data_IF_548655238191
#
_entry.id   IF_548655238191
#
_cell.length_a   1.000
_cell.length_b   1.000
_cell.length_c   1.000
_cell.angle_alpha   90.00
_cell.angle_beta   90.00
_cell.angle_gamma   90.00
#
_symmetry.space_group_name_H-M   'P 1'
#
loop_
_entity.id
_entity.type
_entity.pdbx_description
1 polymer ?
#
# COMPACT_ATOMS: atom_id res chain seq x y z
N UNK A 1 -11.25 -16.54 6.35
CA UNK A 1 -11.23 -14.97 6.41
C UNK A 1 -10.57 -14.23 7.78
N UNK A 2 -10.02 -12.56 6.95
CA UNK A 2 -9.75 -12.04 8.28
C UNK A 2 -10.90 -11.59 9.38
N UNK A 3 -10.15 -11.54 10.58
CA UNK A 3 -10.67 -10.90 12.06
C UNK A 3 -11.35 -9.96 12.02
N UNK A 4 -12.83 -9.50 11.45
CA UNK A 4 -13.16 -8.03 11.90
C UNK A 4 -12.17 -7.67 12.64
N UNK A 5 -11.72 -7.22 13.48
CA UNK A 5 -10.32 -6.61 14.59
C UNK A 5 -9.58 -6.16 13.72
N UNK A 6 -8.86 -6.74 12.80
CA UNK A 6 -7.98 -6.60 11.90
C UNK A 6 -8.38 -5.61 10.68
N UNK A 7 -9.71 -5.87 9.92
CA UNK A 7 -9.68 -4.69 8.65
C UNK A 7 -10.21 -3.53 10.32
N UNK A 8 -10.86 -3.96 10.80
CA UNK A 8 -11.00 -2.13 11.31
C UNK A 8 -9.44 -1.52 11.70
N UNK A 9 -8.23 -2.44 12.42
CA UNK A 9 -7.63 -1.51 12.56
C UNK A 9 -6.89 -0.90 11.36
N UNK A 10 -6.79 -1.92 10.23
CA UNK A 10 -6.72 -1.31 9.02
C UNK A 10 -7.12 -0.20 8.80
N UNK A 11 -8.45 0.02 8.47
CA UNK A 11 -9.00 1.39 8.41
C UNK A 11 -8.72 2.37 8.60
N UNK A 12 -8.95 1.98 9.98
CA UNK A 12 -8.69 3.05 11.53
C UNK A 12 -7.06 3.50 11.03
N UNK A 13 -6.24 3.24 10.86
CA UNK A 13 -4.89 3.47 10.32
C UNK A 13 -5.10 4.23 8.84
N UNK A 14 -5.50 4.00 8.37
CA UNK A 14 -6.20 4.64 6.87
C UNK A 14 -6.69 5.66 6.94
N UNK A 15 -8.16 5.71 7.75
CA UNK A 15 -8.91 7.14 7.71
C UNK A 15 -8.33 7.96 9.06
N UNK A 16 -7.85 7.58 9.95
CA UNK A 16 -6.84 8.08 10.67
C UNK A 16 -6.04 9.00 10.30
N UNK A 17 -4.75 8.41 9.43
CA UNK A 17 -3.53 9.39 8.70
C UNK A 17 -4.64 10.16 7.88
N UNK A 18 -5.57 9.87 7.03
CA UNK A 18 -6.26 10.67 5.94
C UNK A 18 -6.61 12.14 6.75
N UNK A 19 -7.31 11.79 7.76
CA UNK A 19 -8.00 12.75 8.62
C UNK A 19 -6.92 13.63 9.18
N UNK A 20 -6.04 13.49 9.57
CA UNK A 20 -4.94 14.48 10.16
C UNK A 20 -4.32 15.00 8.94
N UNK A 21 -3.97 14.06 7.64
CA UNK A 21 -3.62 14.44 6.45
C UNK A 21 -4.66 15.90 5.97
N UNK A 22 -5.93 15.88 6.28
CA UNK A 22 -6.34 16.72 5.70
C UNK A 22 -7.13 17.98 6.91
N UNK A 23 -6.87 17.97 7.97
CA UNK A 23 -7.35 18.58 8.92
C UNK A 23 -6.12 19.74 9.55
N UNK A 24 -4.78 18.75 9.62
CA UNK A 24 -4.01 19.59 10.39
C UNK A 24 -2.62 19.61 9.00
N UNK A 25 -2.13 18.95 8.80
CA UNK A 25 -0.73 18.90 7.62
C UNK A 25 -1.85 19.85 6.32
N UNK A 26 -2.74 19.46 5.81
CA UNK A 26 -2.93 20.34 4.59
C UNK A 26 -3.48 22.10 5.05
N UNK A 27 -3.74 21.99 6.26
CA UNK A 27 -3.90 23.42 6.81
C UNK A 27 -2.85 24.50 6.93
N UNK A 28 -1.53 23.28 7.43
CA UNK A 28 -0.68 24.18 8.28
C UNK A 28 0.17 24.29 6.40
N UNK A 29 0.09 24.24 5.57
CA UNK A 29 1.04 23.68 4.26
C UNK A 29 0.20 23.93 3.12
N UNK A 30 -1.06 24.23 2.48
CA UNK A 30 -2.05 23.89 2.04
C UNK A 30 -1.70 25.35 1.14
N UNK A 31 -1.45 26.22 1.90
CA UNK A 31 -1.20 28.07 1.21
C UNK A 31 0.62 27.84 0.84
N UNK A 32 1.17 27.01 0.59
CA UNK A 32 2.36 26.77 -0.43
C UNK A 32 2.00 26.47 -1.15
N UNK A 33 2.70 26.96 -2.49
CA UNK A 33 2.32 27.26 -3.91
C UNK A 33 2.92 26.00 -4.28
N UNK A 34 1.70 24.85 -5.31
CA UNK A 34 2.69 23.89 -5.90
C UNK A 34 3.74 23.57 -6.13
N UNK A 35 4.33 22.53 -5.91
CA UNK A 35 5.73 22.25 -6.74
C UNK A 35 5.74 22.31 -8.42
N UNK A 36 5.92 23.29 -9.15
CA UNK A 36 5.87 23.53 -10.56
C UNK A 36 6.75 22.35 -10.77
N UNK A 37 5.54 21.28 -11.62
CA UNK A 37 5.80 20.04 -12.61
C UNK A 37 6.69 20.56 -13.72
N UNK A 38 7.77 19.86 -13.47
CA UNK A 38 9.09 20.06 -15.05
C UNK A 38 8.15 19.27 -16.18
N UNK A 39 8.58 19.87 -17.11
CA UNK A 39 8.10 19.87 -18.42
C UNK A 39 8.16 17.85 -19.31
N UNK A 40 9.00 17.34 -18.76
CA UNK A 40 9.64 16.07 -18.84
C UNK A 40 8.74 14.99 -17.42
N UNK A 41 7.79 15.71 -16.66
CA UNK A 41 7.20 14.37 -15.45
C UNK A 41 6.53 13.27 -16.24
N UNK A 42 6.98 12.35 -15.37
CA UNK A 42 5.88 11.19 -15.45
C UNK A 42 5.37 11.14 -14.09
N UNK A 43 3.92 11.07 -14.08
CA UNK A 43 3.36 10.81 -12.90
C UNK A 43 3.28 9.31 -12.61
N UNK A 44 3.50 8.45 -13.30
CA UNK A 44 4.07 7.09 -12.60
C UNK A 44 5.43 7.11 -12.66
N UNK A 45 6.72 7.60 -12.81
CA UNK A 45 7.71 7.68 -12.02
C UNK A 45 7.42 7.80 -10.35
N UNK A 46 6.80 9.03 -10.64
CA UNK A 46 6.45 9.74 -9.08
C UNK A 46 5.79 8.72 -8.01
N UNK A 47 4.71 8.18 -8.68
CA UNK A 47 3.95 7.00 -8.16
C UNK A 47 4.78 6.08 -7.39
N UNK A 48 5.66 5.41 -8.69
CA UNK A 48 6.32 4.21 -8.38
C UNK A 48 7.50 5.13 -7.05
N UNK A 49 8.08 6.12 -7.37
CA UNK A 49 9.13 6.22 -6.23
C UNK A 49 8.99 6.48 -5.22
N UNK A 50 7.26 6.94 -5.13
CA UNK A 50 6.80 7.62 -3.42
C UNK A 50 6.49 5.81 -3.16
N UNK A 51 5.97 4.94 -3.80
CA UNK A 51 5.70 3.94 -3.68
C UNK A 51 6.65 2.95 -2.84
N UNK A 52 8.11 2.96 -3.51
CA UNK A 52 9.18 2.43 -2.93
C UNK A 52 9.58 3.31 -1.69
N UNK A 53 9.57 4.52 -1.52
CA UNK A 53 9.57 5.32 -0.40
C UNK A 53 9.29 5.28 0.83
N UNK A 54 7.72 4.31 0.62
CA UNK A 54 6.73 4.29 1.92
C UNK A 54 7.15 2.78 2.21
N UNK A 55 7.33 1.92 1.34
CA UNK A 55 7.77 0.41 1.44
C UNK A 55 8.71 0.28 2.32
N UNK A 56 9.64 1.10 1.99
CA UNK A 56 11.18 1.16 2.47
C UNK A 56 10.94 1.71 4.05
N UNK A 57 10.22 2.80 4.40
CA UNK A 57 9.94 3.31 5.68
C UNK A 57 9.08 2.53 6.44
N UNK A 58 7.94 1.87 5.90
CA UNK A 58 7.05 0.74 6.72
C UNK A 58 8.00 -0.72 6.64
N UNK A 59 9.03 -1.05 6.43
CA UNK A 59 9.80 -2.19 6.82
C UNK A 59 10.19 -2.44 7.86
N UNK A 60 11.09 -1.56 8.84
CA UNK A 60 11.37 -1.44 9.79
C UNK A 60 10.27 -2.12 10.90
N UNK A 61 8.72 -1.60 10.88
CA UNK A 61 7.79 -1.97 11.43
C UNK A 61 7.09 -2.76 10.94
N UNK A 62 7.12 -3.43 10.42
CA UNK A 62 6.38 -4.44 9.33
C UNK A 62 6.29 -5.70 10.75
N UNK A 63 7.59 -6.12 11.63
CA UNK A 63 7.06 -6.95 12.72
C UNK A 63 6.34 -6.58 13.60
N UNK A 64 6.12 -5.56 13.99
CA UNK A 64 5.20 -5.01 15.21
C UNK A 64 3.88 -4.70 14.33
N UNK A 65 3.17 -4.25 13.08
CA UNK A 65 2.14 -4.35 12.33
C UNK A 65 1.10 -5.67 11.87
N UNK A 66 1.82 -7.10 12.26
CA UNK A 66 1.18 -7.98 12.38
C UNK A 66 1.68 -9.44 12.93
N UNK A 67 0.63 -10.26 12.98
CA UNK A 67 1.24 -11.30 13.87
C UNK A 67 2.73 -12.08 13.55
N UNK A 68 3.15 -12.45 14.46
CA UNK A 68 4.45 -13.11 13.85
C UNK A 68 3.95 -14.38 13.21
N UNK A 69 4.59 -14.23 11.79
CA UNK A 69 4.40 -15.53 10.83
C UNK A 69 5.46 -16.38 11.19
N UNK A 70 6.85 -16.78 11.83
CA UNK A 70 7.78 -17.41 11.58
C UNK A 70 7.56 -18.69 12.25
N UNK A 71 6.44 -19.03 13.43
CA UNK A 71 6.30 -20.03 13.89
C UNK A 71 5.10 -20.29 12.86
N UNK A 72 4.55 -20.20 12.03
CA UNK A 72 3.83 -20.52 10.90
C UNK A 72 4.25 -21.64 9.67
N UNK A 73 5.46 -20.25 9.37
CA UNK A 73 6.65 -21.24 8.58
C UNK A 73 7.37 -21.89 9.06
N UNK A 74 7.89 -22.19 10.13
CA UNK A 74 8.32 -23.38 10.82
C UNK A 74 7.64 -24.36 10.89
N UNK A 75 6.34 -24.64 11.10
CA UNK A 75 5.39 -25.18 11.31
C UNK A 75 5.36 -26.31 9.48
N UNK A 76 5.07 -25.41 8.43
CA UNK A 76 5.13 -25.53 7.15
C UNK A 76 5.84 -26.22 6.37
N UNK A 77 7.16 -25.78 6.80
CA UNK A 77 8.66 -26.43 6.75
C UNK A 77 8.56 -27.85 7.36
N UNK A 78 8.54 -27.74 8.66
CA UNK A 78 8.56 -29.30 9.42
C UNK A 78 7.48 -30.03 8.65
N UNK A 79 6.46 -29.91 8.46
CA UNK A 79 5.18 -30.38 8.22
C UNK A 79 5.75 -31.09 6.50
N UNK A 80 6.09 -30.25 6.01
CA UNK A 80 6.81 -30.78 4.20
C UNK A 80 8.08 -31.71 4.74
N UNK A 81 8.75 -31.64 5.68
CA UNK A 81 10.02 -32.22 5.65
C UNK A 81 9.37 -34.11 6.15
N UNK A 82 8.28 -34.04 7.05
CA UNK A 82 7.83 -35.15 7.61
C UNK A 82 6.65 -35.53 6.23
N UNK A 83 6.22 -35.08 5.14
CA UNK A 83 5.48 -35.68 4.07
C UNK A 83 3.98 -35.56 4.75
N UNK A 84 3.73 -35.02 5.87
CA UNK A 84 1.98 -35.00 6.27
C UNK A 84 1.20 -33.90 5.59
N UNK A 85 0.82 -34.51 4.81
CA UNK A 85 0.00 -34.05 3.61
C UNK A 85 -1.38 -33.23 4.34
N UNK A 86 -2.05 -33.21 5.70
CA UNK A 86 -2.72 -32.61 6.39
C UNK A 86 -2.28 -31.99 7.09
N UNK A 87 -1.09 -32.14 7.62
CA UNK A 87 -0.25 -30.84 8.63
C UNK A 87 0.46 -29.57 7.47
N UNK A 88 0.66 -30.23 5.94
CA UNK A 88 0.95 -29.32 5.68
C UNK A 88 -0.53 -28.04 5.09
N UNK A 89 -1.54 -28.61 5.04
CA UNK A 89 -2.54 -28.16 4.15
C UNK A 89 -3.17 -27.13 5.75
N UNK A 90 -2.98 -27.45 7.33
CA UNK A 90 -3.11 -26.77 8.13
C UNK A 90 -2.40 -25.53 8.46
N UNK A 91 -0.82 -25.91 7.90
CA UNK A 91 0.20 -24.86 8.47
C UNK A 91 0.38 -23.44 7.02
N UNK A 92 -0.20 -24.36 5.72
CA UNK A 92 -0.74 -23.20 4.72
C UNK A 92 -1.67 -22.24 5.23
N UNK A 93 -2.53 -23.19 5.81
CA UNK A 93 -3.74 -22.16 6.21
C UNK A 93 -3.51 -21.31 7.42
N UNK A 94 -2.96 -21.62 8.58
CA UNK A 94 -2.28 -20.65 9.21
C UNK A 94 -1.34 -19.54 8.83
N UNK A 95 -0.37 -19.88 7.84
CA UNK A 95 0.69 -19.17 7.47
C UNK A 95 -0.08 -17.86 6.31
N UNK A 96 -1.41 -18.38 5.61
CA UNK A 96 -1.92 -17.23 5.27
C UNK A 96 -2.82 -16.21 5.37
N UNK A 97 -3.56 -17.00 6.69
CA UNK A 97 -4.23 -16.06 7.76
C UNK A 97 -3.25 -14.93 8.26
N UNK A 98 -1.93 -15.65 8.61
CA UNK A 98 -1.00 -14.29 9.22
C UNK A 98 -0.62 -13.48 8.35
N UNK A 99 -0.22 -13.92 7.25
CA UNK A 99 0.15 -12.90 6.55
C UNK A 99 -1.30 -11.63 5.80
N UNK A 100 -2.60 -12.18 5.87
CA UNK A 100 -3.69 -11.37 5.39
C UNK A 100 -3.86 -10.45 6.35
N UNK A 101 -3.56 -10.85 7.94
CA UNK A 101 -3.30 -9.48 8.35
C UNK A 101 -2.70 -8.60 8.71
N UNK A 102 -1.49 -9.59 8.73
CA UNK A 102 -0.32 -7.97 8.00
C UNK A 102 -0.35 -7.30 7.28
N UNK A 103 -1.08 -7.92 6.10
CA UNK A 103 -0.69 -7.64 4.93
C UNK A 103 -2.05 -6.38 5.23
N UNK A 104 -3.26 -6.14 6.02
CA UNK A 104 -4.55 -5.27 5.79
C UNK A 104 -3.79 -4.10 6.76
N UNK A 105 -3.06 -4.48 8.09
CA UNK A 105 -2.68 -3.17 9.30
C UNK A 105 -1.65 -2.59 8.26
N UNK A 106 -0.71 -3.18 7.28
CA UNK A 106 0.51 -2.76 6.81
C UNK A 106 -0.01 -2.04 5.32
N UNK A 107 -1.40 -2.20 4.80
CA UNK A 107 -1.84 -1.60 4.16
C UNK A 107 -2.86 -0.40 4.39
N UNK A 108 -3.33 -0.42 5.75
CA UNK A 108 -4.04 0.65 6.09
C UNK A 108 -2.81 1.59 6.57
N UNK A 109 -1.70 1.51 7.03
CA UNK A 109 -0.71 2.10 7.73
C UNK A 109 -0.14 2.74 6.85
N UNK A 110 0.19 1.71 5.43
CA UNK A 110 0.85 2.81 4.37
C UNK A 110 0.15 3.83 3.45
N UNK A 111 -1.06 3.41 3.46
CA UNK A 111 -2.08 4.59 3.16
C UNK A 111 -2.05 5.44 3.94
N UNK A 112 -2.39 5.85 5.16
CA UNK A 112 -2.64 6.79 5.81
C UNK A 112 -1.06 8.03 5.83
N UNK A 113 -0.30 6.97 6.19
CA UNK A 113 1.18 7.60 5.71
C UNK A 113 1.50 8.48 4.21
N UNK A 114 1.14 7.77 3.78
CA UNK A 114 1.05 7.83 2.12
C UNK A 114 0.06 9.24 2.18
N UNK A 115 -1.08 9.38 2.37
CA UNK A 115 -1.91 10.84 2.76
C UNK A 115 -0.90 12.18 3.53
N UNK A 116 -0.37 11.79 4.42
CA UNK A 116 0.25 12.28 5.15
C UNK A 116 1.50 13.36 4.59
N UNK A 117 2.26 11.97 3.62
CA UNK A 117 3.17 12.87 3.08
C UNK A 117 2.82 13.47 1.89
N UNK A 118 1.81 13.04 0.88
CA UNK A 118 1.49 13.96 -0.26
C UNK A 118 0.67 15.36 -0.22
N UNK A 119 -0.34 15.20 1.68
CA UNK A 119 -0.73 16.62 1.37
C UNK A 119 0.24 17.52 1.90
N UNK A 120 1.73 16.84 2.73
CA UNK A 120 2.63 17.55 3.31
C UNK A 120 3.40 18.41 2.01
N UNK A 121 3.56 17.56 1.04
CA UNK A 121 4.47 17.82 -0.16
C UNK A 121 3.45 18.63 -1.23
N UNK A 122 2.00 18.85 -1.06
CA UNK A 122 1.17 19.43 -1.54
C UNK A 122 1.44 18.63 -3.13
N UNK A 123 1.17 17.54 -3.36
CA UNK A 123 1.81 16.47 -4.21
C UNK A 123 0.64 15.73 -4.02
N UNK A 124 -0.72 15.67 -5.33
CA UNK A 124 -1.43 14.52 -5.37
C UNK A 124 -1.42 14.13 -6.94
N UNK A 125 -2.55 12.97 -6.96
CA UNK A 125 -2.41 12.11 -8.32
C UNK A 125 -3.34 12.73 -9.17
N UNK A 126 -4.30 13.01 -9.41
CA UNK A 126 -5.47 13.31 -10.24
C UNK A 126 -5.17 14.46 -10.52
N UNK A 127 -4.35 15.80 -10.00
CA UNK A 127 -4.70 16.85 -9.81
C UNK A 127 -3.29 16.83 -10.80
N UNK A 128 -1.93 16.38 -10.29
CA UNK A 128 -0.52 15.54 -11.50
C UNK A 128 -0.87 15.66 -12.95
N UNK A 129 -1.91 14.11 -12.90
CA UNK A 129 -2.56 13.96 -14.43
C UNK A 129 -3.60 14.76 -15.05
N UNK A 130 -4.46 15.06 -14.82
CA UNK A 130 -5.44 15.22 -15.49
C UNK A 130 -5.86 17.29 -15.10
N UNK A 131 -5.81 17.41 -14.45
CA UNK A 131 -6.05 19.06 -13.82
C UNK A 131 -4.31 19.66 -13.41
N UNK A 132 -3.34 19.79 -14.06
CA UNK A 132 -2.65 20.51 -13.22
C UNK A 132 -2.57 21.72 -13.12
N UNK A 133 -3.96 22.51 -13.13
CA UNK A 133 -3.80 23.97 -12.62
C UNK A 133 -5.14 23.91 -11.31
N UNK A 134 -5.24 22.64 -11.04
CA UNK A 134 -6.06 22.39 -9.94
C UNK A 134 -7.44 23.13 -9.43
N UNK A 135 -8.00 23.28 -10.61
CA UNK A 135 -9.34 23.85 -10.58
C UNK A 135 -10.35 23.02 -10.44
N UNK A 136 -10.29 22.14 -10.84
CA UNK A 136 -11.12 20.75 -11.08
C UNK A 136 -11.69 19.74 -9.98
N UNK A 137 -10.68 19.21 -9.63
CA UNK A 137 -10.42 18.05 -8.71
C UNK A 137 -10.87 18.67 -7.63
N UNK A 138 -11.36 17.96 -6.16
CA UNK A 138 -11.26 18.12 -4.89
C UNK A 138 -10.01 17.83 -4.40
N UNK A 139 -9.74 18.32 -3.44
CA UNK A 139 -8.59 17.89 -2.87
C UNK A 139 -8.24 16.59 -1.78
N UNK A 140 -9.85 16.93 -1.64
CA UNK A 140 -9.69 15.43 -0.38
C UNK A 140 -10.16 14.47 -0.72
N UNK A 141 -10.49 14.16 -2.42
CA UNK A 141 -11.31 13.03 -3.18
C UNK A 141 -9.64 12.64 -3.64
N UNK A 142 -8.41 13.49 -4.56
CA UNK A 142 -7.48 13.64 -5.15
C UNK A 142 -6.64 12.77 -3.66
N UNK A 143 -6.61 13.43 -2.70
CA UNK A 143 -5.14 12.98 -1.39
C UNK A 143 -5.93 11.49 -1.19
N UNK A 144 -7.57 11.16 -1.02
CA UNK A 144 -7.61 9.85 -0.75
C UNK A 144 -7.55 8.95 -2.08
N UNK A 145 -7.75 9.66 -3.02
CA UNK A 145 -7.30 8.48 -4.21
C UNK A 145 -5.54 8.22 -4.39
N UNK A 146 -4.70 9.12 -4.11
CA UNK A 146 -3.27 9.08 -4.24
C UNK A 146 -3.02 8.52 -3.05
N UNK A 147 -3.24 8.61 -1.95
CA UNK A 147 -2.80 7.80 -0.78
C UNK A 147 -3.38 5.87 -1.23
N UNK A 148 -4.01 5.80 -1.39
CA UNK A 148 -4.68 4.22 -1.95
C UNK A 148 -4.10 4.02 -2.99
N UNK A 149 -3.58 4.58 -3.81
CA UNK A 149 -2.99 4.04 -5.19
C UNK A 149 -1.46 3.84 -4.79
N UNK A 150 -0.79 4.43 -4.09
CA UNK A 150 0.67 4.83 -3.00
C UNK A 150 0.28 3.48 -2.22
N UNK A 151 -0.28 3.62 -1.52
CA UNK A 151 -0.25 2.46 -0.18
C UNK A 151 -0.52 1.10 -0.74
N UNK A 152 -1.37 0.83 -1.78
CA UNK A 152 -1.57 -0.58 -2.67
C UNK A 152 0.08 -0.98 -2.87
N UNK A 153 1.05 -0.10 -2.73
CA UNK A 153 2.54 -0.62 -3.09
C UNK A 153 2.62 -0.67 -4.75
N UNK A 154 4.21 -1.86 -4.87
CA UNK A 154 4.34 -2.18 -5.74
C UNK A 154 3.90 -3.55 -6.56
N UNK A 155 2.94 -4.19 -5.80
CA UNK A 155 2.16 -5.29 -6.17
C UNK A 155 1.30 -5.28 -7.40
N UNK A 156 0.77 -4.15 -7.54
CA UNK A 156 -0.36 -4.30 -9.01
C UNK A 156 0.94 -4.78 -10.07
N UNK A 157 2.34 -4.20 -9.71
CA UNK A 157 3.08 -3.69 -11.24
C UNK A 157 3.70 -5.50 -11.00
N UNK A 158 3.94 -5.70 -9.61
CA UNK A 158 4.86 -7.57 -9.71
C UNK A 158 3.87 -8.86 -10.44
N UNK A 159 2.52 -8.25 -9.71
CA UNK A 159 1.25 -9.20 -10.47
C UNK A 159 1.21 -9.13 -12.02
N UNK A 160 1.02 -7.92 -12.67
CA UNK A 160 1.28 -7.73 -13.67
C UNK A 160 2.61 -8.28 -14.52
N UNK A 161 3.32 -7.91 -14.19
CA UNK A 161 4.94 -8.87 -15.03
C UNK A 161 4.37 -10.43 -14.66
N UNK A 162 4.39 -10.92 -13.52
CA UNK A 162 4.02 -12.78 -13.30
C UNK A 162 2.85 -12.63 -14.62
N UNK A 163 2.03 -12.18 -14.92
CA UNK A 163 1.06 -12.24 -15.83
C UNK A 163 1.68 -12.58 -16.96
N UNK A 164 2.26 -11.39 -17.76
CA UNK A 164 3.15 -11.36 -18.75
C UNK A 164 4.12 -12.82 -19.13
N UNK A 165 4.74 -12.83 -17.77
CA UNK A 165 5.68 -14.04 -18.19
C UNK A 165 4.93 -15.16 -18.32
N UNK A 166 3.61 -15.20 -17.50
CA UNK A 166 2.99 -16.73 -17.52
C UNK A 166 2.13 -16.71 -18.83
N UNK A 167 2.65 -15.81 -19.83
CA UNK A 167 1.09 -15.39 -20.71
C UNK A 167 2.03 -16.45 -22.18
N UNK A 168 0.67 -17.56 -22.34
CA UNK A 168 1.54 -18.24 -23.44
C UNK A 168 1.73 -17.95 -24.87
N UNK A 169 2.58 -18.41 -25.52
CA UNK A 169 2.91 -18.02 -26.72
C UNK A 169 1.83 -17.95 -27.46
N UNK A 170 1.31 -16.67 -28.47
CA UNK A 170 0.51 -17.31 -29.45
C UNK A 170 0.70 -18.41 -30.67
N UNK A 171 -0.54 -19.25 -30.32
CA UNK A 171 -0.47 -20.06 -31.53
C UNK A 171 -0.01 -19.42 -33.10
N UNK A 172 0.97 -20.06 -33.73
CA UNK A 172 1.34 -19.20 -34.95
C UNK A 172 -0.01 -19.20 -36.18
#
# INVERSE_FOLDING_TARGET
MPNPRTILTGFALLFGGYYVALDEVHQLWGDTPPPQIAADFNAFALLFVLALAIERLVQPFAPILGPNSDDAKNELRTARSAGNDAGVAEAKAKLAEARSRTAIVTWGFATGLACLLAAGANITLLRAIIDPQGTQIAFWLDLLVTGLVVGAGTKPINDLWTRLQNKPADPA
#
